data_IF_742904025018
#
_entry.id   IF_742904025018
#
_cell.length_a   1.000
_cell.length_b   1.000
_cell.length_c   1.000
_cell.angle_alpha   90.00
_cell.angle_beta   90.00
_cell.angle_gamma   90.00
#
_symmetry.space_group_name_H-M   'P 1'
#
loop_
_entity.id
_entity.type
_entity.pdbx_description
1 polymer ?
#
# COMPACT_ATOMS: atom_id res chain seq x y z
N UNK A 1 1.18 31.04 19.93
CA UNK A 1 1.41 29.54 20.13
C UNK A 1 0.79 28.75 21.38
N UNK A 2 -0.09 27.68 20.69
CA UNK A 2 -0.51 26.93 21.74
C UNK A 2 0.44 26.18 23.27
N UNK A 3 0.39 26.79 24.14
CA UNK A 3 1.47 26.08 25.10
C UNK A 3 0.22 24.93 25.28
N UNK A 4 -0.79 24.09 25.35
CA UNK A 4 -1.44 23.00 25.04
C UNK A 4 -0.37 22.04 25.06
N UNK A 5 0.30 21.14 26.22
CA UNK A 5 0.94 20.54 26.78
C UNK A 5 0.18 18.97 26.17
N UNK A 6 -0.75 18.93 25.48
CA UNK A 6 -1.29 17.48 25.20
C UNK A 6 -0.67 16.60 24.81
N UNK A 7 0.00 15.78 24.94
CA UNK A 7 0.55 14.41 24.11
C UNK A 7 -0.44 13.56 23.68
N UNK A 8 -0.68 13.06 22.73
CA UNK A 8 -1.94 11.88 22.80
C UNK A 8 -1.01 10.76 22.94
N UNK A 9 0.30 10.60 22.88
CA UNK A 9 1.28 9.76 23.17
C UNK A 9 1.03 8.41 22.36
N UNK A 10 0.75 7.22 23.58
CA UNK A 10 0.63 5.88 22.87
C UNK A 10 -1.01 6.06 21.96
N UNK A 11 -2.19 6.68 22.78
CA UNK A 11 -3.62 6.64 21.93
C UNK A 11 -3.09 7.55 20.25
N UNK A 12 -2.40 7.72 20.15
CA UNK A 12 -1.63 7.93 18.44
C UNK A 12 -1.15 6.42 17.81
N UNK A 13 -2.14 5.81 17.24
CA UNK A 13 -1.28 5.24 16.79
C UNK A 13 -0.57 4.76 15.35
N UNK A 14 -0.60 5.86 15.14
CA UNK A 14 -0.15 5.91 13.45
C UNK A 14 1.96 6.89 14.33
N UNK A 15 1.72 7.72 14.55
CA UNK A 15 3.21 8.70 14.83
C UNK A 15 3.38 8.31 16.58
N UNK A 16 2.88 8.46 17.34
CA UNK A 16 3.43 7.96 18.98
C UNK A 16 3.19 9.78 19.49
N UNK A 17 2.78 10.72 18.81
CA UNK A 17 2.17 11.60 19.16
C UNK A 17 3.29 12.89 18.74
N UNK A 18 3.71 12.49 17.52
CA UNK A 18 5.34 12.77 16.82
C UNK A 18 4.29 13.74 16.01
N UNK A 19 4.17 15.53 16.83
CA UNK A 19 3.88 16.77 15.89
C UNK A 19 4.93 16.96 14.58
N UNK A 20 5.78 16.55 14.58
CA UNK A 20 6.71 17.27 13.31
C UNK A 20 6.47 15.87 12.55
N UNK A 21 6.29 14.55 12.62
CA UNK A 21 5.27 13.67 11.51
C UNK A 21 4.62 13.74 11.31
N UNK A 22 3.19 14.36 12.34
CA UNK A 22 2.33 14.85 12.03
C UNK A 22 1.48 16.15 10.84
N UNK A 23 2.71 17.03 10.92
CA UNK A 23 2.89 18.18 9.88
C UNK A 23 3.34 17.71 8.75
N UNK A 24 4.59 17.11 8.47
CA UNK A 24 5.38 16.39 7.66
C UNK A 24 4.29 15.26 6.57
N UNK A 25 3.19 15.03 7.54
CA UNK A 25 1.92 14.15 6.55
C UNK A 25 1.04 14.96 6.30
N UNK A 26 0.55 15.76 6.78
CA UNK A 26 -0.48 16.59 6.52
C UNK A 26 -0.14 17.50 5.46
N UNK A 27 1.30 18.07 5.17
CA UNK A 27 1.42 18.63 4.27
C UNK A 27 1.89 17.57 2.46
N UNK A 28 2.23 16.84 2.67
CA UNK A 28 1.98 15.64 1.82
C UNK A 28 0.82 15.41 1.40
N UNK A 29 -0.22 15.31 2.07
CA UNK A 29 -1.27 15.21 1.98
C UNK A 29 -1.70 16.37 1.48
N UNK A 30 -1.71 17.50 1.66
CA UNK A 30 -2.30 18.90 0.98
C UNK A 30 -1.99 18.76 -0.25
N UNK A 31 -0.57 18.41 -0.93
CA UNK A 31 0.07 17.72 -2.06
C UNK A 31 -0.71 17.34 -2.52
N UNK A 32 -0.44 16.11 -2.24
CA UNK A 32 -1.58 15.07 -3.15
C UNK A 32 -2.94 15.63 -3.05
N UNK A 33 -3.79 16.41 -2.94
CA UNK A 33 -5.12 16.87 -3.15
C UNK A 33 -5.22 17.57 -3.91
N UNK A 34 -3.79 19.13 -3.75
CA UNK A 34 -3.30 19.58 -4.85
C UNK A 34 -3.03 18.90 -6.33
N UNK A 35 -2.34 18.25 -6.15
CA UNK A 35 -2.64 17.74 -7.67
C UNK A 35 -2.83 16.45 -8.18
N UNK A 36 -4.90 16.21 -6.72
CA UNK A 36 -5.60 15.39 -7.51
C UNK A 36 -6.66 16.62 -8.16
N UNK A 37 -6.76 17.50 -7.81
CA UNK A 37 -7.33 19.05 -8.80
C UNK A 37 -6.97 20.03 -9.49
N UNK A 38 -5.70 19.29 -10.04
CA UNK A 38 -5.10 20.00 -10.81
C UNK A 38 -5.23 20.16 -12.20
N UNK A 39 -6.34 19.34 -12.82
CA UNK A 39 -7.07 19.31 -14.06
C UNK A 39 -8.66 20.33 -13.86
N UNK A 40 -8.96 20.39 -12.66
CA UNK A 40 -9.94 21.07 -12.47
C UNK A 40 -10.28 22.52 -12.11
N UNK A 41 -9.09 22.93 -10.93
CA UNK A 41 -8.36 23.69 -10.91
C UNK A 41 -7.24 24.21 -10.94
N UNK A 42 -6.47 24.56 -12.06
CA UNK A 42 -4.67 24.59 -11.90
C UNK A 42 -4.24 25.69 -10.68
N UNK A 43 -5.06 27.12 -10.86
CA UNK A 43 -4.73 27.80 -10.65
C UNK A 43 -4.67 27.34 -8.75
N UNK A 44 -5.61 27.30 -7.96
CA UNK A 44 -5.51 26.60 -6.94
C UNK A 44 -4.88 25.14 -6.61
N UNK A 45 -4.46 24.57 -7.56
CA UNK A 45 -3.73 23.48 -7.09
C UNK A 45 -2.39 24.07 -7.08
N UNK A 46 -1.98 24.60 -7.74
CA UNK A 46 -0.25 24.94 -7.76
C UNK A 46 0.03 25.86 -6.08
N UNK A 47 -0.97 26.81 -6.10
CA UNK A 47 -0.78 27.52 -4.97
C UNK A 47 -1.05 26.75 -4.15
N UNK A 48 -1.58 26.24 -3.75
CA UNK A 48 -1.96 24.70 -2.45
C UNK A 48 -0.65 24.12 -2.08
N UNK A 49 -0.16 23.67 -3.52
CA UNK A 49 0.77 22.64 -3.87
C UNK A 49 2.20 23.40 -3.62
N UNK A 50 2.82 24.60 -3.69
CA UNK A 50 3.11 24.95 -3.72
C UNK A 50 3.88 25.84 -2.05
N UNK A 51 1.92 25.98 -1.27
CA UNK A 51 2.28 26.14 -0.06
C UNK A 51 2.35 24.73 1.18
N UNK A 52 2.49 23.88 0.40
CA UNK A 52 2.60 22.55 0.85
C UNK A 52 4.23 22.25 1.31
N UNK A 53 4.42 21.98 -0.09
CA UNK A 53 5.77 22.39 -0.37
C UNK A 53 7.39 23.21 0.16
N UNK A 54 6.58 24.73 0.38
CA UNK A 54 7.63 25.41 1.29
C UNK A 54 7.04 25.71 2.92
N UNK A 55 6.34 24.68 3.06
CA UNK A 55 6.43 24.99 5.05
C UNK A 55 7.32 24.53 5.24
N UNK A 56 7.64 25.16 6.64
CA UNK A 56 8.66 24.58 7.55
C UNK A 56 9.17 23.34 7.99
N UNK A 57 7.99 22.70 8.05
CA UNK A 57 7.97 20.91 8.30
C UNK A 57 8.23 20.61 7.16
N UNK A 58 8.34 20.60 6.19
CA UNK A 58 8.48 20.20 4.94
C UNK A 58 7.07 19.22 4.83
N UNK A 59 7.63 18.06 3.36
CA UNK A 59 7.06 17.08 3.37
C UNK A 59 7.72 15.49 4.07
N UNK A 60 7.45 14.38 3.80
CA UNK A 60 7.74 13.30 4.28
C UNK A 60 9.22 13.19 3.80
N UNK A 61 10.13 12.74 4.76
CA UNK A 61 11.27 13.03 3.97
C UNK A 61 12.26 11.04 4.44
N UNK A 62 11.45 10.31 4.72
CA UNK A 62 11.73 8.88 4.91
C UNK A 62 11.17 8.15 5.42
N UNK A 63 10.77 6.96 5.44
CA UNK A 63 10.25 6.11 5.34
C UNK A 63 9.51 5.91 7.12
N UNK A 64 10.51 6.33 8.24
CA UNK A 64 10.12 6.71 9.57
C UNK A 64 8.77 7.89 9.41
N UNK A 65 8.54 8.49 8.90
CA UNK A 65 7.36 9.68 8.02
C UNK A 65 6.06 9.11 7.78
N UNK A 66 6.05 7.75 7.12
CA UNK A 66 4.86 6.94 7.11
C UNK A 66 4.33 7.02 7.64
N UNK A 67 2.67 7.27 7.53
CA UNK A 67 1.64 7.26 8.31
C UNK A 67 1.47 5.72 7.62
N UNK A 68 1.54 5.32 9.25
CA UNK A 68 0.83 3.55 9.23
C UNK A 68 0.05 3.52 10.57
N UNK A 69 -0.59 2.75 10.78
CA UNK A 69 -1.56 2.45 11.57
C UNK A 69 -1.02 0.80 11.80
N UNK A 70 -0.55 0.42 13.16
CA UNK A 70 -0.33 -0.76 13.87
C UNK A 70 -1.73 -1.31 13.93
N UNK A 71 -2.48 -2.30 13.38
CA UNK A 71 -3.89 -3.06 14.08
C UNK A 71 -3.22 -3.61 15.66
N UNK A 72 -4.31 -3.70 16.32
CA UNK A 72 -4.04 -4.40 17.85
C UNK A 72 -5.20 -5.99 17.31
N UNK A 73 -4.51 -6.76 17.36
CA UNK A 73 -5.02 -8.21 17.48
C UNK A 73 -5.62 -8.19 18.98
N UNK A 74 -6.91 -8.55 19.14
CA UNK A 74 -7.17 -8.95 20.28
C UNK A 74 -8.27 -10.10 20.01
N UNK A 75 -7.50 -11.48 20.61
CA UNK A 75 -8.37 -12.68 20.90
C UNK A 75 -9.14 -12.38 21.72
N UNK A 76 -9.34 -11.72 22.79
CA UNK A 76 -11.03 -11.97 23.91
C UNK A 76 -11.84 -11.40 22.74
N UNK A 77 -11.66 -10.08 22.21
CA UNK A 77 -12.87 -9.25 21.70
C UNK A 77 -13.30 -9.49 20.22
N UNK A 78 -12.80 -10.66 19.84
CA UNK A 78 -12.67 -11.30 18.41
C UNK A 78 -12.88 -10.07 17.08
N UNK A 79 -12.08 -8.94 17.88
CA UNK A 79 -12.15 -7.77 16.65
C UNK A 79 -10.79 -7.57 16.37
N UNK A 80 -10.74 -7.74 15.69
CA UNK A 80 -9.34 -7.17 14.26
C UNK A 80 -9.47 -5.77 13.62
N UNK A 81 -9.03 -4.61 14.57
CA UNK A 81 -8.84 -3.53 13.88
C UNK A 81 -8.38 -3.58 13.14
N UNK A 82 -8.17 -4.56 11.91
CA UNK A 82 -7.74 -4.67 10.83
C UNK A 82 -9.09 -4.62 9.75
N UNK A 83 -9.47 -4.06 8.95
CA UNK A 83 -10.50 -4.09 7.69
C UNK A 83 -10.25 -5.11 7.24
N UNK A 84 -9.01 -5.01 6.62
CA UNK A 84 -8.89 -6.26 5.59
C UNK A 84 -8.64 -7.16 6.09
N UNK A 85 -8.12 -8.12 7.43
CA UNK A 85 -8.59 -9.03 7.96
C UNK A 85 -9.84 -9.18 8.14
N UNK A 86 -11.03 -8.50 8.44
CA UNK A 86 -12.83 -9.09 8.60
C UNK A 86 -13.21 -9.03 7.11
N UNK A 87 -12.57 -8.72 6.38
CA UNK A 87 -13.29 -8.94 4.93
C UNK A 87 -12.46 -10.32 4.38
N UNK A 88 -11.07 -10.69 4.85
CA UNK A 88 -11.01 -11.96 4.61
C UNK A 88 -11.29 -13.14 5.46
N UNK A 89 -11.49 -13.13 6.53
CA UNK A 89 -12.12 -13.55 7.62
C UNK A 89 -13.84 -14.19 6.93
N UNK A 90 -14.65 -13.13 6.80
CA UNK A 90 -16.43 -13.62 6.32
C UNK A 90 -16.28 -13.66 4.82
N UNK A 91 -15.17 -13.89 3.92
CA UNK A 91 -15.67 -13.80 2.50
C UNK A 91 -14.29 -13.97 1.68
N UNK A 92 -13.61 -14.66 2.06
CA UNK A 92 -12.28 -15.16 1.38
C UNK A 92 -13.02 -14.47 -0.72
N UNK A 93 -13.80 -13.68 -1.01
CA UNK A 93 -13.69 -13.46 -2.45
C UNK A 93 -13.07 -12.31 -3.18
N UNK A 94 -11.96 -12.25 -2.33
CA UNK A 94 -11.07 -11.50 -3.29
C UNK A 94 -9.90 -12.17 -3.95
N UNK A 95 -10.04 -11.86 -5.20
CA UNK A 95 -9.19 -12.91 -6.32
C UNK A 95 -8.88 -11.58 -6.70
N UNK A 96 -7.61 -12.29 -8.07
CA UNK A 96 -6.97 -10.96 -8.88
C UNK A 96 -7.54 -10.58 -10.13
N UNK A 97 -7.86 -9.37 -10.08
CA UNK A 97 -8.75 -8.63 -11.24
C UNK A 97 -8.12 -8.81 -12.43
N UNK A 98 -8.83 -9.05 -13.71
CA UNK A 98 -8.27 -8.80 -15.12
C UNK A 98 -7.17 -7.83 -15.55
N UNK A 99 -7.64 -6.59 -15.14
CA UNK A 99 -6.70 -5.89 -14.86
C UNK A 99 -5.04 -5.72 -14.88
N UNK A 100 -5.45 -6.09 -13.41
CA UNK A 100 -4.03 -6.44 -12.94
C UNK A 100 -2.83 -7.74 -13.33
N UNK A 101 -4.09 -8.81 -13.71
CA UNK A 101 -3.54 -9.70 -14.59
C UNK A 101 -2.68 -9.37 -15.90
N UNK A 102 -3.57 -8.46 -16.46
CA UNK A 102 -2.30 -7.96 -17.43
C UNK A 102 -1.60 -7.08 -17.23
N UNK A 103 -2.18 -6.26 -16.25
CA UNK A 103 -0.58 -5.81 -15.95
C UNK A 103 0.67 -6.57 -15.76
N UNK A 104 0.52 -7.69 -14.97
CA UNK A 104 1.86 -8.41 -14.05
C UNK A 104 2.13 -9.52 -15.56
N UNK A 105 1.33 -9.64 -16.66
CA UNK A 105 1.53 -10.76 -17.98
C UNK A 105 2.40 -9.60 -19.18
N UNK A 106 1.88 -8.70 -19.46
CA UNK A 106 1.74 -7.63 -21.02
C UNK A 106 2.81 -6.94 -20.63
N UNK A 107 3.09 -6.39 -19.31
CA UNK A 107 4.54 -5.26 -19.49
C UNK A 107 5.93 -5.72 -19.81
N UNK A 108 5.81 -7.39 -19.46
CA UNK A 108 7.19 -7.89 -20.06
C UNK A 108 7.02 -8.91 -20.38
N UNK A 109 7.88 -9.97 -21.43
CA UNK A 109 8.09 -10.97 -21.69
C UNK A 109 8.24 -12.24 -20.62
N UNK A 110 8.59 -12.22 -19.31
CA UNK A 110 9.03 -12.14 -17.96
C UNK A 110 7.54 -11.94 -16.95
N UNK A 111 7.14 -13.16 -16.64
CA UNK A 111 6.11 -12.89 -15.73
C UNK A 111 6.25 -11.66 -14.05
N UNK A 112 5.58 -11.08 -14.20
CA UNK A 112 5.96 -9.98 -13.03
C UNK A 112 5.98 -10.88 -11.72
N UNK A 113 7.34 -10.93 -10.64
CA UNK A 113 7.36 -12.03 -9.60
C UNK A 113 6.51 -11.98 -8.75
N UNK A 114 6.00 -10.36 -8.82
CA UNK A 114 4.88 -9.85 -8.24
C UNK A 114 3.82 -10.60 -7.68
N UNK A 115 3.41 -10.96 -8.68
CA UNK A 115 2.24 -11.68 -9.05
C UNK A 115 2.62 -13.25 -8.33
N UNK A 116 2.80 -14.16 -8.11
CA UNK A 116 3.17 -15.35 -7.71
C UNK A 116 3.52 -15.18 -6.15
N UNK A 117 3.87 -14.03 -5.89
CA UNK A 117 4.21 -13.67 -4.24
C UNK A 117 2.47 -13.13 -3.70
N UNK A 118 1.93 -12.00 -4.79
CA UNK A 118 0.62 -11.85 -4.28
C UNK A 118 -0.61 -13.05 -3.83
N UNK A 119 -0.88 -13.92 -5.52
CA UNK A 119 -1.35 -14.56 -5.92
C UNK A 119 -1.36 -16.11 -5.67
N UNK A 120 -1.92 -17.17 -5.66
CA UNK A 120 -2.34 -17.94 -6.16
C UNK A 120 -2.77 -18.32 -7.46
N UNK A 121 -2.25 -19.33 -8.14
CA UNK A 121 -2.81 -20.01 -9.31
C UNK A 121 -4.47 -20.56 -8.61
N UNK A 122 -5.24 -20.66 -9.78
CA UNK A 122 -6.32 -21.23 -9.50
C UNK A 122 -6.35 -22.70 -8.79
N UNK A 123 -7.01 -22.38 -7.51
CA UNK A 123 -6.44 -24.10 -7.11
C UNK A 123 -7.71 -24.28 -5.73
N UNK A 124 -8.42 -25.11 -5.08
CA UNK A 124 -9.43 -25.88 -5.02
C UNK A 124 -8.98 -25.33 -3.28
N UNK A 125 -10.17 -25.20 -2.35
CA UNK A 125 -9.94 -23.71 -1.13
C UNK A 125 -9.65 -24.93 -0.27
N UNK A 126 -9.82 -26.28 -0.24
CA UNK A 126 -9.53 -27.31 0.47
C UNK A 126 -8.18 -27.53 0.32
N UNK A 127 -7.10 -27.44 -0.62
CA UNK A 127 -5.90 -27.63 -1.14
C UNK A 127 -5.11 -26.35 -0.35
N UNK A 128 -5.70 -25.36 -0.15
CA UNK A 128 -5.29 -23.78 -0.16
C UNK A 128 -5.16 -23.75 1.44
N UNK A 129 -6.12 -24.39 2.09
CA UNK A 129 -6.26 -24.61 3.54
C UNK A 129 -5.17 -25.61 4.23
N UNK A 130 -4.37 -26.54 3.36
CA UNK A 130 -3.39 -27.15 4.27
C UNK A 130 -2.64 -26.52 5.36
N UNK A 131 -1.89 -27.24 6.12
CA UNK A 131 -0.50 -26.75 7.00
C UNK A 131 0.22 -26.69 5.64
N UNK A 132 0.80 -27.34 4.71
CA UNK A 132 1.42 -27.27 3.58
C UNK A 132 0.30 -26.65 2.35
N UNK A 133 0.05 -25.68 1.83
CA UNK A 133 -0.69 -25.59 1.03
C UNK A 133 -0.41 -26.22 -0.31
N UNK A 134 -1.02 -26.88 -1.12
CA UNK A 134 -0.49 -27.13 -2.35
C UNK A 134 -1.26 -26.03 -3.47
N UNK A 135 -0.44 -25.88 -4.12
CA UNK A 135 -0.68 -25.00 -5.32
C UNK A 135 -1.30 -26.03 -6.68
N UNK A 136 -1.80 -25.51 -7.38
CA UNK A 136 -1.96 -26.44 -9.03
C UNK A 136 -1.01 -25.43 -10.33
N UNK A 137 0.60 -26.34 -9.82
CA UNK A 137 1.11 -25.38 -10.55
C UNK A 137 0.92 -25.99 -12.21
N UNK A 138 0.12 -26.69 -12.83
CA UNK A 138 -0.64 -26.75 -13.93
C UNK A 138 -1.11 -25.58 -14.62
N UNK A 139 -1.73 -24.75 -14.03
CA UNK A 139 -2.61 -23.57 -14.16
C UNK A 139 -2.24 -22.69 -14.35
N UNK A 140 -2.29 -21.52 -14.80
CA UNK A 140 -1.68 -20.22 -14.91
C UNK A 140 -2.73 -19.24 -13.84
N UNK A 141 -1.84 -17.98 -13.80
CA UNK A 141 -2.84 -16.89 -13.55
C UNK A 141 -4.02 -16.38 -13.79
N UNK A 142 -5.29 -16.70 -13.41
CA UNK A 142 -6.25 -16.09 -14.12
C UNK A 142 -7.10 -15.08 -13.12
N UNK A 143 -7.47 -13.65 -13.88
CA UNK A 143 -8.09 -12.48 -13.06
C UNK A 143 -9.62 -12.73 -13.16
N UNK A 144 -10.68 -12.11 -12.33
CA UNK A 144 -11.46 -11.84 -12.54
C UNK A 144 -12.11 -10.49 -13.08
N UNK A 145 -13.24 -10.37 -14.32
CA UNK A 145 -13.63 -9.03 -14.65
C UNK A 145 -14.18 -8.31 -13.42
N UNK A 146 -13.45 -7.08 -13.83
CA UNK A 146 -15.03 -5.78 -13.00
C UNK A 146 -16.03 -6.03 -13.02
N UNK A 147 -16.91 -6.08 -11.85
CA UNK A 147 -18.25 -6.17 -11.82
C UNK A 147 -18.69 -7.38 -11.89
N UNK A 148 -17.94 -8.44 -12.02
CA UNK A 148 -18.69 -9.87 -12.17
C UNK A 148 -19.07 -9.80 -10.76
N UNK A 149 -20.47 -10.50 -10.59
CA UNK A 149 -21.25 -10.62 -9.37
C UNK A 149 -21.37 -11.69 -8.74
N UNK A 150 -21.48 -13.18 -9.16
CA UNK A 150 -21.53 -14.00 -9.29
C UNK A 150 -20.36 -15.19 -8.89
N UNK A 151 -19.47 -14.88 -8.13
CA UNK A 151 -18.26 -15.80 -7.88
C UNK A 151 -18.87 -16.95 -6.67
N UNK A 152 -19.22 -17.56 -7.67
CA UNK A 152 -20.09 -18.98 -7.05
C UNK A 152 -18.95 -19.65 -6.30
N UNK A 153 -19.41 -20.80 -5.58
CA UNK A 153 -18.59 -21.41 -4.41
C UNK A 153 -17.19 -21.87 -4.70
N UNK A 154 -16.97 -22.56 -6.33
CA UNK A 154 -15.97 -22.96 -6.54
C UNK A 154 -15.03 -21.53 -7.24
N UNK A 155 -14.68 -20.09 -6.46
CA UNK A 155 -13.93 -18.93 -7.34
C UNK A 155 -12.92 -19.28 -7.13
N UNK A 156 -12.12 -19.97 -6.08
CA UNK A 156 -10.77 -19.95 -6.43
C UNK A 156 -9.77 -20.82 -7.17
N UNK A 157 -11.00 -22.34 -7.58
CA UNK A 157 -10.54 -23.60 -8.64
C UNK A 157 -10.54 -22.16 -10.13
N UNK A 158 -11.43 -21.05 -10.14
CA UNK A 158 -11.52 -20.63 -11.41
C UNK A 158 -10.87 -19.18 -11.41
N UNK A 159 -10.60 -18.65 -10.31
CA UNK A 159 -9.72 -17.31 -10.10
C UNK A 159 -8.50 -17.67 -9.41
N UNK A 160 -7.60 -16.40 -9.64
CA UNK A 160 -6.29 -16.82 -8.80
C UNK A 160 -6.72 -16.18 -7.34
N UNK A 161 -7.17 -16.77 -6.29
CA UNK A 161 -7.21 -15.87 -4.90
C UNK A 161 -6.04 -15.33 -4.53
N UNK A 162 -6.21 -14.51 -3.58
CA UNK A 162 -4.91 -13.56 -3.08
C UNK A 162 -4.33 -14.80 -1.71
N UNK A 163 -2.81 -14.88 -1.87
CA UNK A 163 -2.16 -15.35 -0.73
C UNK A 163 -2.24 -15.07 0.89
N UNK A 164 -3.01 -13.35 1.09
CA UNK A 164 -3.74 -12.70 1.95
C UNK A 164 -4.81 -14.14 2.87
N UNK A 165 -5.72 -14.81 1.81
CA UNK A 165 -6.86 -14.87 2.23
C UNK A 165 -6.64 -16.74 3.21
N UNK A 166 -5.64 -17.11 2.90
CA UNK A 166 -5.21 -18.59 3.05
C UNK A 166 -5.17 -18.34 5.07
N UNK A 167 -6.55 -19.30 5.62
CA UNK A 167 -5.98 -19.34 6.84
C UNK A 167 -4.65 -20.18 7.34
N UNK A 168 -3.65 -19.97 7.03
CA UNK A 168 -2.69 -20.29 7.63
C UNK A 168 -2.30 -20.34 9.15
N UNK A 169 -2.29 -20.85 10.05
CA UNK A 169 -2.34 -21.00 11.29
C UNK A 169 -2.16 -19.43 11.69
N UNK A 170 -3.41 -19.29 12.28
CA UNK A 170 -3.58 -18.02 12.89
C UNK A 170 -2.66 -17.59 14.18
N UNK A 171 -2.38 -18.82 15.04
CA UNK A 171 -1.21 -18.74 15.75
C UNK A 171 0.05 -18.58 15.86
N UNK A 172 0.66 -18.50 14.44
CA UNK A 172 1.98 -17.76 14.34
C UNK A 172 1.70 -16.42 13.52
N UNK A 173 1.62 -15.68 14.89
CA UNK A 173 1.83 -13.81 14.45
C UNK A 173 3.49 -13.44 14.25
N UNK A 174 3.65 -14.59 13.23
CA UNK A 174 4.86 -14.09 12.80
C UNK A 174 4.83 -12.85 11.65
N UNK A 175 5.12 -11.43 12.14
CA UNK A 175 5.21 -10.53 11.79
C UNK A 175 6.06 -10.52 10.96
N UNK A 176 6.50 -11.52 10.18
CA UNK A 176 7.83 -11.58 8.63
C UNK A 176 7.02 -11.66 7.55
N UNK A 177 5.63 -12.03 7.85
CA UNK A 177 4.47 -12.58 6.75
C UNK A 177 3.77 -11.15 6.52
N UNK A 178 4.03 -10.74 5.21
CA UNK A 178 2.73 -9.84 4.34
C UNK A 178 1.55 -10.32 4.92
N UNK A 179 1.15 -10.87 4.84
CA UNK A 179 -0.31 -12.06 5.45
C UNK A 179 -0.69 -11.81 6.82
N UNK A 180 0.28 -11.36 7.51
CA UNK A 180 0.05 -11.34 9.33
C UNK A 180 -0.64 -10.25 9.30
N UNK A 181 -1.93 -10.31 10.48
CA UNK A 181 -3.21 -9.57 10.59
C UNK A 181 -2.55 -8.59 11.42
N UNK A 182 -1.11 -8.98 11.67
CA UNK A 182 -0.80 -7.42 12.89
C UNK A 182 0.13 -6.83 12.01
N UNK A 183 0.00 -6.83 10.38
CA UNK A 183 0.73 -6.04 9.48
C UNK A 183 0.20 -4.80 9.28
N UNK A 184 1.19 -3.64 9.47
CA UNK A 184 1.18 -2.21 9.44
C UNK A 184 0.41 -1.43 8.69
N UNK A 185 -0.60 -0.68 8.62
CA UNK A 185 -1.28 -0.28 7.12
C UNK A 185 -0.45 0.71 6.69
N UNK A 186 -0.25 1.07 5.35
CA UNK A 186 0.74 2.36 5.45
C UNK A 186 -0.98 2.84 4.39
N UNK A 187 -1.01 4.00 4.69
CA UNK A 187 -2.15 4.99 4.52
C UNK A 187 -1.43 6.40 3.74
N UNK A 188 -0.34 6.88 3.88
CA UNK A 188 0.81 7.48 2.89
C UNK A 188 1.70 7.29 3.19
N UNK A 189 2.44 6.41 2.34
CA UNK A 189 4.40 6.37 2.19
C UNK A 189 5.18 7.32 1.70
N UNK A 190 6.25 7.59 2.04
CA UNK A 190 7.33 8.37 1.24
C UNK A 190 7.62 8.03 0.48
N UNK A 191 7.60 6.98 -0.25
CA UNK A 191 8.12 6.77 -1.80
C UNK A 191 6.37 7.49 -2.11
N UNK A 192 5.11 7.72 -2.20
CA UNK A 192 4.34 8.46 -2.60
C UNK A 192 4.55 9.89 -2.74
N UNK A 193 5.33 10.06 -1.37
CA UNK A 193 5.86 11.85 -1.20
C UNK A 193 6.78 12.01 -2.19
N UNK A 194 7.77 10.97 -2.83
CA UNK A 194 8.84 11.20 -4.04
C UNK A 194 7.76 11.15 -4.96
N UNK A 195 6.61 10.42 -5.93
CA UNK A 195 6.12 10.47 -6.93
C UNK A 195 5.34 12.00 -6.83
N UNK A 196 4.58 12.31 -5.79
CA UNK A 196 3.73 13.71 -5.69
C UNK A 196 5.06 14.76 -6.27
N UNK A 197 6.24 14.84 -5.42
CA UNK A 197 7.02 15.77 -5.84
C UNK A 197 7.54 15.44 -7.30
N UNK A 198 7.59 14.78 -7.86
CA UNK A 198 8.21 14.54 -8.87
C UNK A 198 7.06 15.14 -10.06
N UNK A 199 5.86 14.52 -9.61
CA UNK A 199 4.70 15.50 -10.62
C UNK A 199 4.48 16.78 -10.46
N UNK A 200 5.01 17.13 -9.53
CA UNK A 200 4.85 18.81 -9.19
C UNK A 200 6.35 19.35 -10.05
N UNK A 201 7.57 19.31 -9.55
CA UNK A 201 8.51 19.20 -10.70
C UNK A 201 7.84 19.37 -12.54
N UNK A 202 7.18 18.48 -12.42
CA UNK A 202 7.22 18.31 -14.10
C UNK A 202 6.02 19.27 -14.21
N UNK A 203 5.18 19.23 -13.34
CA UNK A 203 4.42 20.96 -13.73
C UNK A 203 5.06 22.13 -13.55
N UNK A 204 6.48 22.62 -12.90
CA UNK A 204 6.80 23.70 -13.06
C UNK A 204 6.77 24.45 -11.70
N UNK A 205 5.91 23.67 -10.88
CA UNK A 205 5.58 24.20 -9.17
C UNK A 205 7.23 23.97 -8.43
N UNK A 206 6.79 25.13 -7.63
CA UNK A 206 8.14 25.78 -7.03
C UNK A 206 8.33 24.97 -5.67
N UNK A 207 9.30 24.37 -5.19
CA UNK A 207 9.60 24.21 -3.94
C UNK A 207 9.72 22.33 -4.22
N UNK A 208 9.52 21.75 -5.04
CA UNK A 208 9.90 20.27 -5.43
C UNK A 208 11.60 19.55 -4.77
N UNK A 209 12.31 20.67 -4.74
CA UNK A 209 13.64 20.06 -4.28
C UNK A 209 14.21 18.95 -4.74
N UNK A 210 14.26 19.04 -6.18
CA UNK A 210 14.90 18.18 -7.21
C UNK A 210 14.52 18.39 -9.07
N UNK A 211 14.97 17.19 -9.89
CA UNK A 211 13.95 17.09 -10.99
C UNK A 211 12.95 16.15 -10.80
N UNK A 212 12.22 16.24 -11.89
CA UNK A 212 11.48 15.28 -11.76
C UNK A 212 11.88 13.70 -11.98
N UNK A 213 12.73 13.34 -12.78
CA UNK A 213 13.81 12.47 -13.22
C UNK A 213 14.70 12.08 -12.24
N UNK A 214 15.05 12.59 -11.45
CA UNK A 214 15.57 12.20 -9.96
C UNK A 214 14.85 12.13 -9.22
N UNK A 215 13.45 12.74 -8.66
CA UNK A 215 12.76 12.29 -7.97
C UNK A 215 11.78 10.94 -7.96
N UNK A 216 11.91 10.63 -9.43
CA UNK A 216 10.96 9.77 -10.02
C UNK A 216 12.43 8.20 -9.76
N UNK A 217 13.51 8.68 -9.96
CA UNK A 217 14.77 7.40 -9.57
C UNK A 217 14.46 7.18 -7.81
N UNK A 218 14.97 7.93 -7.27
CA UNK A 218 14.85 8.14 -6.14
C UNK A 218 13.64 7.23 -5.45
N UNK A 219 12.39 7.34 -6.09
CA UNK A 219 11.59 6.85 -5.71
C UNK A 219 11.19 4.98 -5.83
N UNK A 220 11.88 4.93 -7.21
CA UNK A 220 12.21 3.47 -7.57
C UNK A 220 13.27 2.57 -6.78
N UNK A 221 14.47 3.60 -6.23
CA UNK A 221 15.23 2.96 -5.50
C UNK A 221 14.82 2.64 -3.95
N UNK A 222 13.66 3.09 -3.44
CA UNK A 222 13.05 3.30 -2.45
C UNK A 222 11.82 2.18 -2.37
N UNK A 223 11.06 1.73 -3.09
CA UNK A 223 10.47 1.06 -3.48
C UNK A 223 10.95 -0.47 -3.90
N UNK A 224 11.89 -0.22 -4.58
CA UNK A 224 12.34 -1.56 -5.12
C UNK A 224 14.21 -1.94 -5.17
N UNK A 225 14.32 -1.69 -3.93
CA UNK A 225 15.97 -1.86 -3.76
C UNK A 225 16.60 -3.47 -3.81
N UNK A 226 16.68 -3.29 -4.83
CA UNK A 226 17.62 -4.18 -5.76
C UNK A 226 19.30 -4.40 -4.76
N UNK A 227 19.57 -5.57 -4.60
CA UNK A 227 20.89 -5.00 -4.02
C UNK A 227 22.03 -4.33 -5.36
N UNK A 228 21.55 -4.49 -6.69
CA UNK A 228 22.57 -4.22 -7.47
C UNK A 228 22.45 -2.26 -7.40
N UNK A 229 21.12 -1.93 -7.27
CA UNK A 229 21.00 -0.62 -7.27
C UNK A 229 21.62 0.15 -6.46
N UNK A 230 21.58 -0.68 -4.45
CA UNK A 230 22.22 -0.21 -3.72
C UNK A 230 23.78 0.05 -4.19
N UNK A 231 24.53 -0.40 -4.97
CA UNK A 231 25.97 -0.01 -5.21
C UNK A 231 26.14 0.79 -5.76
N UNK A 232 25.42 1.91 -6.79
CA UNK A 232 25.68 3.10 -7.29
C UNK A 232 25.62 4.08 -6.46
#
# INVERSE_FOLDING_TARGET
PSTAQYSLGENDKCFGGDKDKWLRFANTLRLRLALRVSNVDPQLAKEQGEKAMADPAGLMQSDDDNMKQTPKYSYITGGNENIYTLLYNWSANVVLSKEMERAYKEQSTILDPRCEILWWRPTALEDLNQTEPKEDMTKDFNGCENGETSLGGSYTTTYSPSRVFIKQDQKKLDRKHWWCYAREIVWLGYSESLFLRAEAALRGWAGAKGTAEDLYKDCLLYTSPSPRDRSL
#
